data_IF_158073238060
#
_entry.id   IF_158073238060
#
_cell.length_a   1.000
_cell.length_b   1.000
_cell.length_c   1.000
_cell.angle_alpha   90.00
_cell.angle_beta   90.00
_cell.angle_gamma   90.00
#
_symmetry.space_group_name_H-M   'P 1'
#
loop_
_entity.id
_entity.type
_entity.pdbx_description
1 polymer ?
#
# COMPACT_ATOMS: atom_id res chain seq x y z
N UNK A 1 -14.16 14.87 -14.85
CA UNK A 1 -14.74 15.92 -14.28
C UNK A 1 -13.59 15.66 -12.91
N UNK A 2 -13.22 16.33 -12.03
CA UNK A 2 -12.97 16.31 -10.56
C UNK A 2 -13.99 15.73 -9.87
N UNK A 3 -13.52 14.65 -8.67
CA UNK A 3 -14.18 13.89 -8.05
C UNK A 3 -14.22 14.59 -6.67
N UNK A 4 -13.94 15.22 -6.31
CA UNK A 4 -13.68 15.54 -4.77
C UNK A 4 -12.68 14.84 -3.47
N UNK A 5 -11.81 14.33 -4.46
CA UNK A 5 -10.54 12.98 -3.28
C UNK A 5 -9.04 13.41 -3.94
N UNK A 6 -8.28 13.39 -3.88
CA UNK A 6 -6.93 13.38 -3.82
C UNK A 6 -6.20 11.96 -4.91
N UNK A 7 -6.92 10.79 -3.83
CA UNK A 7 -6.92 9.39 -4.31
C UNK A 7 -8.07 8.85 -4.68
N UNK A 8 -8.74 8.93 -5.57
CA UNK A 8 -9.91 7.92 -5.74
C UNK A 8 -9.47 6.44 -5.60
N UNK A 9 -8.68 6.13 -6.21
CA UNK A 9 -8.16 4.73 -5.78
C UNK A 9 -8.36 4.53 -4.93
N UNK A 10 -7.86 4.69 -3.70
CA UNK A 10 -7.22 4.56 -2.54
C UNK A 10 -9.00 4.51 -1.88
N UNK A 11 -10.11 5.49 -2.18
CA UNK A 11 -10.97 5.50 -1.70
C UNK A 11 -12.27 4.22 -2.25
N UNK A 12 -11.73 4.05 -4.00
CA UNK A 12 -12.78 2.81 -3.96
C UNK A 12 -11.71 1.09 -2.95
N UNK A 13 -10.69 1.41 -2.37
CA UNK A 13 -10.13 0.75 -1.23
C UNK A 13 -10.68 0.10 -0.20
N UNK A 14 -11.67 1.56 0.18
CA UNK A 14 -12.50 1.74 1.28
C UNK A 14 -13.66 0.87 1.18
N UNK A 15 -14.17 0.56 0.09
CA UNK A 15 -15.48 0.28 -0.47
C UNK A 15 -15.87 -0.90 -1.47
N UNK A 16 -14.72 -2.03 -1.14
CA UNK A 16 -14.85 -3.00 -1.89
C UNK A 16 -14.98 -3.95 -1.25
N UNK A 17 -14.38 -5.49 -0.73
CA UNK A 17 -15.09 -6.00 0.10
C UNK A 17 -13.81 -6.34 1.70
N UNK A 18 -14.53 -5.48 2.36
CA UNK A 18 -14.18 -5.57 4.24
C UNK A 18 -13.79 -6.73 4.62
N UNK A 19 -13.70 -8.18 4.31
CA UNK A 19 -13.58 -8.96 4.45
C UNK A 19 -12.46 -9.26 4.59
N UNK A 20 -11.25 -8.68 3.50
CA UNK A 20 -10.12 -8.93 2.84
C UNK A 20 -9.26 -7.23 2.62
N UNK A 21 -10.09 -6.51 2.37
CA UNK A 21 -9.44 -5.34 2.80
C UNK A 21 -9.20 -4.23 3.86
N UNK A 22 -8.63 -3.59 4.03
CA UNK A 22 -8.44 -2.42 5.24
C UNK A 22 -6.61 -2.19 5.96
N UNK A 23 -6.98 -2.07 6.99
CA UNK A 23 -5.88 -1.74 7.99
C UNK A 23 -5.14 -2.82 8.94
N UNK A 24 -5.78 -4.15 8.96
CA UNK A 24 -5.72 -5.55 9.78
C UNK A 24 -5.95 -5.24 11.24
N UNK A 25 -7.05 -4.36 12.04
CA UNK A 25 -6.26 -3.92 13.59
C UNK A 25 -5.85 -4.91 14.52
N UNK A 26 -5.39 -6.21 13.91
CA UNK A 26 -5.23 -7.29 14.62
C UNK A 26 -3.62 -7.11 14.45
N UNK A 27 -3.14 -6.51 13.56
CA UNK A 27 -1.59 -6.88 13.37
C UNK A 27 -1.17 -5.39 14.17
N UNK A 28 -1.66 -5.24 15.41
CA UNK A 28 -1.21 -4.03 16.33
C UNK A 28 -1.33 -5.19 17.88
N UNK A 29 -2.30 -6.04 18.00
CA UNK A 29 -2.62 -6.66 19.06
C UNK A 29 -1.62 -7.73 19.56
N UNK A 30 -1.07 -7.88 21.04
CA UNK A 30 -0.17 -8.41 21.57
C UNK A 30 -0.28 -9.62 21.42
N UNK A 31 0.89 -10.39 20.70
CA UNK A 31 0.47 -11.83 20.33
C UNK A 31 0.53 -12.24 18.62
N UNK A 32 0.60 -10.66 18.04
CA UNK A 32 0.71 -11.08 16.25
C UNK A 32 1.57 -11.51 16.00
N UNK A 33 1.73 -12.37 15.30
CA UNK A 33 2.51 -13.14 14.25
C UNK A 33 2.14 -13.82 13.03
N UNK A 34 2.58 -15.30 12.47
CA UNK A 34 2.44 -15.91 11.54
C UNK A 34 1.16 -16.53 11.88
N UNK A 35 0.44 -17.26 12.82
CA UNK A 35 -0.30 -18.16 13.31
C UNK A 35 -1.67 -16.91 13.20
N UNK A 36 -1.22 -16.00 14.06
CA UNK A 36 -2.70 -15.11 14.11
C UNK A 36 -2.92 -14.27 12.37
N UNK A 37 -1.93 -14.16 11.89
CA UNK A 37 -2.53 -13.74 10.03
C UNK A 37 -3.13 -15.00 9.49
N UNK A 38 -2.74 -16.21 9.68
CA UNK A 38 -2.82 -17.27 8.93
C UNK A 38 -4.32 -17.74 9.26
N UNK A 39 -4.82 -17.64 10.43
CA UNK A 39 -5.92 -17.67 11.80
C UNK A 39 -6.69 -16.52 10.72
N UNK A 40 -6.77 -15.35 10.66
CA UNK A 40 -7.45 -14.49 9.38
C UNK A 40 -7.70 -14.84 8.29
N UNK A 41 -6.45 -15.25 7.63
CA UNK A 41 -6.37 -15.87 6.24
C UNK A 41 -7.14 -17.28 5.86
N UNK A 42 -7.49 -17.84 6.95
CA UNK A 42 -8.32 -18.97 7.04
C UNK A 42 -9.96 -18.38 6.88
N UNK A 43 -10.14 -17.00 7.57
CA UNK A 43 -11.11 -16.66 7.69
C UNK A 43 -12.05 -15.60 6.39
N UNK A 44 -10.33 -15.59 5.98
CA UNK A 44 -11.08 -14.51 4.39
C UNK A 44 -11.84 -15.34 3.23
N UNK A 45 -13.02 -15.12 2.96
CA UNK A 45 -14.18 -15.65 2.03
C UNK A 45 -13.12 -15.97 0.92
N UNK A 46 -13.01 -17.38 0.50
CA UNK A 46 -12.61 -17.90 -1.21
C UNK A 46 -13.02 -17.17 -2.77
N UNK A 47 -12.27 -17.04 -3.34
CA UNK A 47 -13.09 -16.80 -4.68
C UNK A 47 -13.26 -18.11 -5.86
N UNK A 48 -11.66 -18.67 -5.90
CA UNK A 48 -11.87 -19.96 -6.73
C UNK A 48 -10.53 -20.75 -5.62
N UNK A 49 -10.97 -21.89 -6.84
CA UNK A 49 -10.10 -23.23 -6.64
C UNK A 49 -9.32 -23.33 -7.86
N UNK A 50 -7.81 -23.63 -8.58
CA UNK A 50 -7.52 -23.78 -10.05
C UNK A 50 -7.19 -25.15 -9.69
N UNK A 51 -7.84 -25.82 -10.73
CA UNK A 51 -7.46 -27.33 -11.36
C UNK A 51 -7.73 -27.23 -12.72
N UNK A 52 -6.26 -28.18 -12.82
CA UNK A 52 -6.82 -28.78 -14.37
C UNK A 52 -6.68 -27.72 -15.41
N UNK A 53 -6.11 -26.39 -15.34
CA UNK A 53 -6.69 -25.41 -16.22
C UNK A 53 -8.01 -24.51 -16.40
N UNK A 54 -8.56 -24.86 -14.83
CA UNK A 54 -9.83 -24.14 -14.89
C UNK A 54 -9.96 -23.14 -13.64
N UNK A 55 -10.55 -22.36 -13.45
CA UNK A 55 -10.80 -21.81 -12.56
C UNK A 55 -12.34 -22.13 -11.89
N UNK A 56 -12.45 -22.90 -10.72
CA UNK A 56 -13.67 -23.64 -9.89
C UNK A 56 -14.57 -22.53 -9.12
N UNK A 57 -15.80 -21.80 -9.22
CA UNK A 57 -16.47 -20.89 -8.28
C UNK A 57 -15.99 -21.27 -7.21
N UNK A 58 -15.30 -20.86 -6.32
CA UNK A 58 -15.42 -20.81 -5.05
C UNK A 58 -16.07 -19.41 -4.00
N UNK A 59 -16.49 -18.61 -4.61
CA UNK A 59 -16.56 -16.96 -4.15
C UNK A 59 -17.93 -17.32 -2.70
N UNK A 60 -17.23 -16.80 -1.87
CA UNK A 60 -18.00 -16.94 -0.72
C UNK A 60 -17.66 -18.17 0.35
N UNK A 61 -16.97 -19.14 -0.35
CA UNK A 61 -16.61 -20.41 0.59
C UNK A 61 -15.81 -20.43 1.57
N UNK A 62 -15.60 -21.38 2.56
CA UNK A 62 -14.40 -21.56 3.63
C UNK A 62 -13.36 -21.85 3.25
N UNK A 63 -11.94 -21.38 3.25
CA UNK A 63 -10.54 -22.04 3.22
C UNK A 63 -10.66 -23.27 4.62
N UNK A 64 -11.27 -22.62 5.47
CA UNK A 64 -11.63 -23.52 6.48
C UNK A 64 -12.17 -24.80 6.32
N UNK A 65 -12.99 -25.38 5.51
CA UNK A 65 -13.84 -25.86 5.05
C UNK A 65 -13.71 -26.96 4.11
N UNK A 66 -12.50 -25.99 3.19
CA UNK A 66 -11.19 -26.91 2.10
C UNK A 66 -10.36 -27.50 3.08
N UNK A 67 -9.51 -27.10 3.93
CA UNK A 67 -8.83 -27.75 4.96
C UNK A 67 -9.41 -29.49 5.53
N UNK A 68 -10.65 -29.63 5.55
CA UNK A 68 -11.29 -30.39 6.10
C UNK A 68 -12.07 -31.19 5.03
N UNK A 69 -11.94 -31.37 3.68
CA UNK A 69 -12.78 -32.21 2.92
C UNK A 69 -13.79 -31.63 2.45
N UNK A 70 -14.07 -30.61 3.00
CA UNK A 70 -15.72 -29.87 3.12
C UNK A 70 -16.22 -28.81 1.88
N UNK A 71 -15.06 -28.47 1.40
CA UNK A 71 -15.75 -27.24 0.11
C UNK A 71 -16.74 -27.83 -0.59
N UNK A 72 -17.94 -26.77 -0.84
CA UNK A 72 -18.91 -27.37 -1.98
C UNK A 72 -18.42 -27.16 -2.92
N UNK A 73 -17.44 -26.18 -3.15
CA UNK A 73 -17.24 -26.30 -4.54
C UNK A 73 -16.06 -27.56 -4.92
N UNK A 74 -15.20 -28.47 -4.16
CA UNK A 74 -14.63 -29.19 -4.54
C UNK A 74 -14.72 -30.42 -3.23
N UNK A 75 -15.94 -31.14 -3.47
CA UNK A 75 -16.10 -31.87 -2.21
C UNK A 75 -15.30 -33.32 -2.29
N UNK A 76 -14.64 -33.63 -1.10
CA UNK A 76 -14.31 -34.78 -0.35
C UNK A 76 -12.30 -34.74 -0.89
N UNK A 77 -12.09 -33.08 -1.06
CA UNK A 77 -10.60 -32.39 -1.55
C UNK A 77 -10.17 -31.54 -0.56
N UNK A 78 -8.91 -32.19 -0.27
CA UNK A 78 -8.22 -30.90 0.48
C UNK A 78 -7.64 -30.00 -0.11
N UNK A 79 -6.67 -28.50 0.38
CA UNK A 79 -6.32 -27.29 0.13
C UNK A 79 -4.78 -28.59 -0.63
N UNK A 80 -3.82 -27.98 -1.69
CA UNK A 80 -2.68 -28.02 -1.84
C UNK A 80 -2.00 -26.68 -1.05
N UNK A 81 -0.42 -26.53 -1.39
CA UNK A 81 0.11 -25.44 -0.99
C UNK A 81 -0.46 -24.27 -1.89
N UNK A 82 -0.46 -24.55 -3.41
CA UNK A 82 -0.87 -23.53 -4.21
C UNK A 82 -2.54 -23.19 -4.21
N UNK A 83 -3.12 -24.05 -3.82
CA UNK A 83 -4.61 -23.12 -3.59
C UNK A 83 -4.14 -22.39 -2.27
N UNK A 84 -3.23 -22.10 -1.02
CA UNK A 84 -3.35 -21.25 -0.09
C UNK A 84 -2.54 -20.87 -0.66
N UNK A 85 -1.54 -20.62 -1.96
CA UNK A 85 -0.84 -19.18 -2.31
C UNK A 85 -1.75 -18.54 -3.13
N UNK A 86 -2.95 -18.95 -3.91
CA UNK A 86 -3.67 -18.55 -4.32
C UNK A 86 -5.28 -18.05 -3.77
N UNK A 87 -5.45 -18.44 -2.56
CA UNK A 87 -6.01 -18.04 -1.75
C UNK A 87 -5.23 -16.25 -0.99
N UNK A 88 -4.00 -16.42 -0.72
CA UNK A 88 -3.39 -15.13 -0.06
C UNK A 88 -3.45 -14.25 -1.18
N UNK A 89 -3.50 -14.80 -2.19
CA UNK A 89 -3.41 -13.82 -3.58
C UNK A 89 -4.50 -13.10 -3.56
N UNK A 90 -5.82 -13.62 -3.32
CA UNK A 90 -7.14 -13.01 -3.09
C UNK A 90 -7.26 -11.73 -1.82
N UNK A 91 -6.28 -11.75 -1.16
CA UNK A 91 -6.28 -10.32 -0.40
C UNK A 91 -6.05 -9.47 -0.10
N UNK A 92 -6.35 -8.19 -0.25
CA UNK A 92 -6.02 -7.15 -0.62
C UNK A 92 -5.98 -5.73 0.63
N UNK A 93 -5.18 -5.62 1.91
CA UNK A 93 -5.03 -5.04 2.86
C UNK A 93 -3.91 -3.77 2.15
N UNK A 94 -3.53 -2.97 3.18
CA UNK A 94 -2.86 -1.93 2.73
C UNK A 94 -1.31 -2.61 2.63
N UNK A 95 -0.89 -3.44 3.75
CA UNK A 95 0.20 -4.08 3.90
C UNK A 95 -0.35 -5.12 3.80
N UNK A 96 0.12 -6.69 2.64
CA UNK A 96 0.04 -7.95 2.51
C UNK A 96 1.42 -8.47 3.28
N UNK A 97 0.74 -9.88 3.60
CA UNK A 97 1.50 -10.59 4.13
C UNK A 97 1.78 -11.82 3.46
N UNK A 98 2.75 -12.23 2.47
CA UNK A 98 2.60 -13.73 1.87
C UNK A 98 4.41 -14.53 2.57
N UNK A 99 5.08 -14.64 1.82
CA UNK A 99 6.35 -15.41 2.00
C UNK A 99 7.45 -14.11 1.88
N UNK A 100 6.74 -12.80 1.83
CA UNK A 100 7.26 -11.47 1.46
C UNK A 100 5.73 -10.44 2.23
N UNK A 101 6.62 -9.58 2.59
CA UNK A 101 5.32 -7.95 2.65
C UNK A 101 5.47 -7.34 1.33
N UNK A 102 4.09 -7.20 1.09
CA UNK A 102 3.43 -5.93 -0.01
C UNK A 102 3.05 -4.73 0.37
N UNK A 103 3.75 -3.25 0.35
CA UNK A 103 3.05 -2.26 0.57
C UNK A 103 1.88 -1.91 -0.48
N UNK A 104 0.77 -1.50 -0.66
CA UNK A 104 -0.23 -1.61 -1.42
C UNK A 104 -1.00 -0.26 -1.84
N UNK A 105 -0.37 0.96 -0.96
CA UNK A 105 -1.18 2.04 -0.77
C UNK A 105 -1.32 3.04 -1.57
N UNK A 106 0.11 2.66 -2.69
CA UNK A 106 0.33 3.90 -3.13
C UNK A 106 -0.42 3.88 -5.14
N UNK A 107 -0.56 5.18 -5.07
CA UNK A 107 -1.46 5.06 -6.48
C UNK A 107 -0.26 5.15 -7.63
N UNK A 108 -0.68 4.50 -9.00
CA UNK A 108 0.38 4.59 -9.82
C UNK A 108 0.55 6.18 -10.93
N UNK A 109 1.96 6.32 -10.96
CA UNK A 109 2.15 7.77 -11.65
C UNK A 109 3.69 7.49 -12.29
N UNK A 110 3.91 8.50 -12.99
CA UNK A 110 4.85 8.77 -13.75
C UNK A 110 6.43 7.93 -12.94
N UNK A 111 7.12 7.46 -13.97
CA UNK A 111 8.61 6.65 -14.06
C UNK A 111 9.17 7.73 -12.67
N UNK A 112 9.72 8.36 -12.70
CA UNK A 112 10.35 9.25 -11.26
C UNK A 112 10.03 8.77 -9.75
N UNK A 113 8.38 9.03 -10.06
CA UNK A 113 7.63 8.19 -8.96
C UNK A 113 7.30 6.81 -8.75
N UNK A 114 7.60 5.91 -9.75
CA UNK A 114 7.64 4.30 -9.94
C UNK A 114 8.74 4.14 -9.65
N UNK A 115 9.97 4.18 -9.34
CA UNK A 115 11.39 4.56 -8.62
C UNK A 115 11.55 4.89 -7.02
N UNK A 116 10.91 6.15 -7.06
CA UNK A 116 10.36 6.58 -5.31
C UNK A 116 10.33 5.35 -4.71
N UNK A 117 8.62 4.94 -5.04
CA UNK A 117 8.10 4.16 -4.50
C UNK A 117 8.48 3.02 -3.28
N UNK A 118 9.67 2.45 -4.43
CA UNK A 118 10.41 1.05 -3.67
C UNK A 118 11.73 1.63 -2.95
N UNK A 119 11.95 2.78 -3.63
CA UNK A 119 13.69 3.56 -2.67
C UNK A 119 12.59 3.95 -1.42
N UNK A 120 11.68 4.37 -0.83
CA UNK A 120 10.81 5.29 0.39
C UNK A 120 11.30 3.88 1.21
N UNK A 121 10.25 2.17 0.56
CA UNK A 121 10.40 1.49 1.80
C UNK A 121 11.47 0.75 1.51
N UNK A 122 12.14 0.86 0.78
CA UNK A 122 13.48 0.15 1.12
C UNK A 122 14.78 1.12 2.37
N UNK A 123 14.74 2.54 1.94
CA UNK A 123 14.67 3.27 3.28
C UNK A 123 14.03 3.28 4.23
N UNK A 124 13.00 2.72 4.64
CA UNK A 124 12.29 2.81 6.27
C UNK A 124 12.73 1.46 6.48
N UNK A 125 12.71 0.23 5.90
CA UNK A 125 12.92 -1.17 6.17
C UNK A 125 13.85 -2.10 6.12
N UNK A 126 15.04 -1.53 5.99
CA UNK A 126 16.16 -2.28 5.39
C UNK A 126 17.21 -2.00 6.05
N UNK A 127 17.06 -1.33 7.12
CA UNK A 127 17.96 -0.51 8.36
C UNK A 127 17.21 -0.34 9.61
N UNK A 128 18.22 -1.02 10.37
CA UNK A 128 16.97 -1.37 11.45
C UNK A 128 16.88 -0.17 12.25
N UNK A 129 17.32 0.68 12.21
CA UNK A 129 17.32 1.92 12.73
C UNK A 129 16.51 2.38 12.26
N UNK A 130 16.87 3.01 10.91
CA UNK A 130 15.59 3.59 10.20
C UNK A 130 13.60 2.90 10.28
N UNK A 131 13.89 1.36 10.72
CA UNK A 131 12.77 0.65 10.86
C UNK A 131 12.59 1.39 12.17
N UNK A 132 13.04 0.93 13.28
CA UNK A 132 12.69 1.49 14.59
C UNK A 132 12.20 2.95 14.59
N UNK A 133 12.92 3.78 14.18
CA UNK A 133 12.71 5.22 13.91
C UNK A 133 11.27 5.09 13.89
N UNK A 134 10.68 4.58 12.02
CA UNK A 134 9.42 4.79 11.49
C UNK A 134 8.54 3.95 12.57
N UNK A 135 8.93 2.85 13.08
CA UNK A 135 8.09 2.51 13.80
C UNK A 135 7.94 3.49 15.42
N UNK A 136 8.58 4.12 15.98
CA UNK A 136 8.51 5.62 17.02
C UNK A 136 7.67 6.63 16.56
N UNK A 137 7.10 7.14 15.70
CA UNK A 137 6.37 7.84 14.62
C UNK A 137 4.72 7.14 14.94
N UNK A 138 4.61 6.17 14.65
CA UNK A 138 3.06 5.71 14.72
C UNK A 138 2.98 4.40 15.99
N UNK A 139 4.19 3.93 16.52
CA UNK A 139 3.71 3.20 17.73
C UNK A 139 2.78 3.61 18.53
N UNK A 140 2.37 4.88 19.15
CA UNK A 140 1.46 5.39 20.14
C UNK A 140 -0.47 5.98 19.36
N UNK A 141 -0.05 5.59 17.90
CA UNK A 141 -1.49 5.69 17.54
C UNK A 141 -2.27 4.18 17.87
N UNK A 142 -3.52 4.76 18.29
CA UNK A 142 -4.36 3.74 18.53
C UNK A 142 -5.38 3.29 16.55
N UNK A 143 -6.32 2.85 16.98
CA UNK A 143 -6.62 2.27 15.74
C UNK A 143 -7.96 3.23 14.59
N UNK A 144 -8.38 3.94 15.66
CA UNK A 144 -8.93 5.09 15.08
C UNK A 144 -7.85 6.01 14.52
N UNK A 145 -7.04 6.38 14.94
CA UNK A 145 -6.31 7.75 14.34
C UNK A 145 -5.91 6.87 13.07
N UNK A 146 -5.41 5.79 13.12
CA UNK A 146 -4.81 4.83 12.09
C UNK A 146 -5.61 4.99 10.86
N UNK A 147 -7.11 4.61 10.96
CA UNK A 147 -7.99 4.06 9.72
C UNK A 147 -7.68 6.00 9.34
N UNK A 148 -8.31 6.75 10.47
CA UNK A 148 -8.50 8.32 9.88
C UNK A 148 -7.76 9.01 9.65
N UNK A 149 -5.88 8.40 9.42
CA UNK A 149 -5.20 8.95 8.80
C UNK A 149 -5.35 8.57 7.39
N UNK A 150 -5.54 6.91 7.36
CA UNK A 150 -5.79 6.41 6.09
C UNK A 150 -7.10 7.15 5.38
N UNK A 151 -8.52 7.28 5.90
CA UNK A 151 -8.99 8.15 5.11
C UNK A 151 -8.87 9.39 4.96
N UNK A 152 -7.96 10.18 5.73
CA UNK A 152 -7.85 11.84 5.73
C UNK A 152 -6.71 12.31 4.41
N UNK A 153 -5.78 10.89 4.30
CA UNK A 153 -4.68 10.84 3.08
C UNK A 153 -5.57 10.77 2.08
N UNK A 154 -6.24 9.83 1.57
CA UNK A 154 -7.36 9.75 0.26
C UNK A 154 -8.04 11.18 -0.31
N UNK A 155 -8.25 11.53 1.02
CA UNK A 155 -9.47 12.48 0.83
C UNK A 155 -8.42 14.31 0.52
N UNK A 156 -7.42 14.81 1.29
CA UNK A 156 -7.18 15.90 1.41
C UNK A 156 -4.83 15.45 0.96
N UNK A 157 -4.60 14.56 0.67
CA UNK A 157 -3.25 14.44 0.77
C UNK A 157 -2.79 14.89 1.68
N UNK A 158 -1.18 15.55 1.19
CA UNK A 158 -0.43 16.08 2.28
C UNK A 158 -0.87 17.38 3.13
N UNK A 159 -2.38 18.21 2.69
CA UNK A 159 -2.77 18.61 3.50
C UNK A 159 -3.81 18.18 4.59
N UNK A 160 -4.29 16.75 4.64
CA UNK A 160 -4.63 15.94 5.43
C UNK A 160 -4.10 16.10 6.94
N UNK A 161 -5.24 16.59 7.90
CA UNK A 161 -5.02 16.52 9.49
C UNK A 161 -6.17 16.23 10.03
N UNK A 162 -5.89 15.25 11.29
CA UNK A 162 -6.70 14.53 12.07
C UNK A 162 -5.98 13.56 13.47
N UNK A 163 -6.52 14.17 14.32
CA UNK A 163 -6.23 13.85 15.55
C UNK A 163 -4.69 14.05 16.04
N UNK A 164 -4.75 15.38 15.31
CA UNK A 164 -3.17 16.41 16.07
C UNK A 164 -2.01 15.39 15.15
N UNK A 165 -2.36 15.18 14.34
CA UNK A 165 -1.10 14.59 13.24
C UNK A 165 -1.20 15.22 11.57
N UNK A 166 -0.57 15.69 11.58
CA UNK A 166 -0.48 16.61 9.98
C UNK A 166 0.05 15.56 8.86
N UNK A 167 -0.28 15.42 7.83
CA UNK A 167 0.22 14.61 6.89
C UNK A 167 1.39 15.35 6.36
N UNK A 168 1.73 16.56 6.47
CA UNK A 168 2.82 17.31 5.80
C UNK A 168 3.62 17.19 6.65
N UNK A 169 3.77 16.98 7.76
CA UNK A 169 4.90 16.99 8.82
C UNK A 169 5.56 15.67 9.15
N UNK A 170 4.60 14.53 9.13
CA UNK A 170 4.50 13.45 9.32
C UNK A 170 5.11 13.09 8.15
N UNK A 171 5.16 13.21 6.47
CA UNK A 171 5.95 13.25 5.79
C UNK A 171 7.32 13.71 5.35
N UNK A 172 7.39 14.78 5.57
CA UNK A 172 8.67 15.09 6.42
C UNK A 172 9.52 14.03 7.24
N UNK A 173 9.61 14.04 8.19
CA UNK A 173 9.85 12.78 9.14
C UNK A 173 10.09 11.73 9.02
N UNK A 174 9.03 11.07 8.10
CA UNK A 174 9.13 10.28 6.99
C UNK A 174 10.31 9.74 5.82
N UNK A 175 10.18 10.79 5.24
CA UNK A 175 11.30 10.76 3.88
C UNK A 175 12.56 11.35 4.41
N UNK A 176 12.89 11.98 5.79
CA UNK A 176 14.24 12.06 6.52
C UNK A 176 14.50 10.65 6.93
N UNK A 177 13.91 9.75 7.96
CA UNK A 177 13.85 8.52 7.80
C UNK A 177 14.38 7.70 6.70
N UNK A 178 13.80 7.64 5.85
CA UNK A 178 13.64 6.53 4.64
C UNK A 178 15.41 6.93 3.91
N UNK A 179 15.25 8.44 3.68
CA UNK A 179 16.72 9.04 3.31
C UNK A 179 17.58 8.31 4.27
N UNK A 180 17.63 8.42 5.48
CA UNK A 180 18.44 7.97 6.44
C UNK A 180 19.08 6.35 6.44
N UNK A 181 17.90 5.86 6.02
CA UNK A 181 18.17 3.84 5.59
C UNK A 181 18.83 3.93 4.24
N UNK A 182 18.65 4.18 3.64
CA UNK A 182 19.34 4.43 2.11
C UNK A 182 20.69 5.08 2.30
N UNK A 183 21.13 6.04 2.77
CA UNK A 183 22.20 6.57 3.45
C UNK A 183 23.37 5.47 4.06
N UNK A 184 22.42 5.08 5.06
CA UNK A 184 23.44 3.37 5.76
C UNK A 184 23.13 2.36 4.64
N UNK A 185 22.08 2.17 3.94
CA UNK A 185 22.61 0.72 3.11
C UNK A 185 23.57 1.39 2.15
N UNK A 186 24.14 2.67 2.12
CA UNK A 186 24.90 2.80 1.00
C UNK A 186 25.03 1.80 -0.36
N UNK A 187 24.15 1.55 -1.07
CA UNK A 187 24.57 1.04 -2.53
C UNK A 187 24.80 1.32 -3.55
N UNK A 188 25.86 1.54 -3.83
CA UNK A 188 26.30 2.94 -5.16
C UNK A 188 25.42 1.60 -6.66
N UNK A 189 25.83 3.13 -7.15
CA UNK A 189 24.70 2.85 -8.21
C UNK A 189 26.07 3.61 -9.76
N UNK A 190 25.10 3.35 -10.94
CA UNK A 190 25.83 3.70 -11.95
C UNK A 190 27.54 3.86 -12.07
N UNK A 191 28.16 2.54 -11.74
CA UNK A 191 29.90 2.11 -11.81
C UNK A 191 30.24 2.79 -10.22
N UNK A 192 29.92 3.41 -9.08
CA UNK A 192 30.43 3.92 -8.63
C UNK A 192 30.01 5.67 -8.39
N UNK A 193 29.46 6.02 -9.72
CA UNK A 193 29.12 7.71 -9.50
C UNK A 193 28.06 8.36 -9.00
N UNK A 194 26.93 7.26 -8.59
CA UNK A 194 26.00 7.22 -7.54
C UNK A 194 26.70 6.91 -5.98
N UNK A 195 26.89 7.28 -5.12
CA UNK A 195 26.98 6.82 -3.62
C UNK A 195 26.17 6.32 -3.39
N UNK A 196 24.93 6.69 -3.36
CA UNK A 196 23.50 5.35 -2.46
C UNK A 196 22.75 5.81 -3.14
N UNK A 197 21.31 5.48 -2.71
CA UNK A 197 20.05 5.11 -3.49
C UNK A 197 19.01 6.40 -3.34
N UNK A 198 19.74 6.98 -2.03
CA UNK A 198 18.98 8.06 -2.01
C UNK A 198 18.16 9.23 -3.01
N UNK A 199 18.62 9.61 -4.40
CA UNK A 199 18.26 10.04 -5.65
C UNK A 199 17.03 9.80 -6.03
N UNK A 200 16.40 8.40 -5.52
CA UNK A 200 15.34 8.38 -5.55
C UNK A 200 14.27 8.80 -5.27
N UNK A 201 14.54 9.20 -4.07
CA UNK A 201 13.66 9.87 -3.29
C UNK A 201 13.36 11.64 -3.62
N UNK A 202 14.22 12.09 -4.96
CA UNK A 202 13.88 13.15 -4.66
C UNK A 202 12.52 13.98 -5.48
N UNK A 203 11.63 12.57 -6.19
CA UNK A 203 10.32 13.11 -6.87
C UNK A 203 9.57 13.04 -5.39
N UNK A 204 9.87 12.61 -4.29
CA UNK A 204 9.02 12.87 -2.67
C UNK A 204 9.07 14.06 -2.46
N UNK A 205 10.03 14.49 -2.15
CA UNK A 205 11.52 15.71 -1.84
C UNK A 205 10.77 16.84 -2.34
N UNK A 206 10.37 17.05 -3.51
CA UNK A 206 9.85 17.53 -4.98
C UNK A 206 8.31 18.01 -4.05
N UNK A 207 7.46 16.89 -3.73
CA UNK A 207 6.18 17.02 -3.28
C UNK A 207 6.28 17.93 -2.36
N UNK A 208 7.30 17.39 -0.85
CA UNK A 208 7.26 17.91 0.11
C UNK A 208 7.30 19.35 0.76
N UNK A 209 8.87 19.97 -0.41
CA UNK A 209 8.82 21.18 -0.54
C UNK A 209 8.18 22.04 -0.88
N UNK A 210 7.42 21.57 -1.96
CA UNK A 210 5.76 22.38 -2.45
C UNK A 210 4.50 22.57 -1.73
N UNK A 211 4.89 21.08 -0.80
CA UNK A 211 3.47 20.88 -0.34
C UNK A 211 2.37 20.03 -1.47
N UNK A 212 2.33 19.94 -2.29
CA UNK A 212 1.59 19.57 -3.58
C UNK A 212 1.84 17.88 -3.55
N UNK A 213 0.32 16.95 -3.30
CA UNK A 213 0.67 16.00 -4.32
C UNK A 213 0.38 16.20 -5.87
N UNK A 214 0.74 14.60 -6.43
CA UNK A 214 0.45 14.62 -7.90
C UNK A 214 -0.93 15.16 -8.72
N UNK A 215 -1.79 14.64 -7.37
CA UNK A 215 -3.35 14.79 -7.83
C UNK A 215 -3.40 16.63 -7.81
N UNK A 216 -3.01 17.50 -6.55
CA UNK A 216 -2.76 18.60 -6.40
C UNK A 216 -2.37 19.72 -8.34
N UNK A 217 -1.35 18.90 -8.46
CA UNK A 217 -0.14 19.14 -9.78
C UNK A 217 -1.42 19.36 -11.20
N UNK A 218 -2.23 18.03 -10.96
CA UNK A 218 -3.41 17.20 -11.82
C UNK A 218 -4.49 18.50 -12.04
N UNK A 219 -4.82 18.91 -10.63
CA UNK A 219 -6.09 20.10 -10.91
C UNK A 219 -5.71 21.02 -10.96
N UNK A 220 -4.42 21.70 -10.48
CA UNK A 220 -3.89 22.76 -10.99
C UNK A 220 -4.16 22.92 -12.78
N UNK A 221 -3.31 22.13 -13.37
CA UNK A 221 -3.45 21.65 -14.93
C UNK A 221 -5.02 22.05 -14.92
N UNK A 222 -5.98 21.30 -14.58
CA UNK A 222 -7.22 21.05 -15.00
C UNK A 222 -8.13 22.12 -15.20
N UNK A 223 -7.82 22.89 -13.95
CA UNK A 223 -8.49 23.96 -13.58
C UNK A 223 -7.79 25.52 -14.34
N UNK A 224 -6.42 25.07 -14.81
CA UNK A 224 -5.32 26.45 -15.39
C UNK A 224 -5.70 26.02 -16.98
N UNK A 225 -4.07 25.93 -17.46
CA UNK A 225 -3.71 25.43 -19.11
C UNK A 225 -4.97 24.65 -19.39
N UNK A 226 -5.14 23.94 -19.12
CA UNK A 226 -6.39 22.90 -19.97
C UNK A 226 -7.71 23.26 -20.04
N UNK A 227 -8.09 24.21 -19.03
CA UNK A 227 -9.26 24.63 -19.21
C UNK A 227 -10.65 24.03 -19.55
N UNK A 228 -10.31 23.15 -18.06
CA UNK A 228 -11.33 21.62 -17.89
C UNK A 228 -11.24 20.79 -19.00
N UNK A 229 -10.47 20.57 -20.50
CA UNK A 229 -10.23 19.71 -20.92
C UNK A 229 -9.08 18.35 -20.53
N UNK A 230 -10.04 17.23 -19.60
CA UNK A 230 -9.26 16.44 -19.18
C UNK A 230 -8.02 15.52 -20.19
N UNK A 231 -8.75 16.01 -21.83
CA UNK A 231 -8.23 14.90 -22.75
C UNK A 231 -6.35 15.41 -23.05
N UNK A 232 -6.01 16.53 -22.52
CA UNK A 232 -4.64 16.98 -22.70
C UNK A 232 -3.46 15.98 -21.49
N UNK A 233 -4.35 15.03 -20.28
CA UNK A 233 -3.52 14.55 -19.83
C UNK A 233 -2.93 13.24 -20.68
N UNK A 234 -3.26 12.48 -21.52
CA UNK A 234 -3.23 11.56 -22.22
C UNK A 234 -1.83 11.88 -23.11
N UNK A 235 -1.41 12.86 -23.54
CA UNK A 235 -0.57 13.65 -24.55
C UNK A 235 0.66 13.89 -23.14
N UNK A 236 0.33 14.54 -22.14
CA UNK A 236 1.06 15.32 -21.56
C UNK A 236 2.01 13.94 -20.21
N UNK A 237 0.76 13.71 -20.03
CA UNK A 237 1.52 12.01 -18.87
C UNK A 237 1.80 10.84 -19.20
N UNK A 238 2.07 10.53 -20.93
CA UNK A 238 2.10 9.46 -21.41
C UNK A 238 3.19 8.91 -20.90
N UNK A 239 4.36 7.80 -20.73
CA UNK A 239 5.02 6.77 -20.67
C UNK A 239 5.79 7.15 -21.95
#
# INVERSE_FOLDING_TARGET
>A
KPNGRKSWRSHIWQNLDPARTGMLPFVFEDGMGFERYVDFALDVPMYFVYRDGKYINALGQSFRDFLNGKLPALPGEVPTLSDWADHLTTIFPEARMKKYLEMRGADGGQWRRLCALPGLWVGLMYDQSALDAAWDLAKGWDLETRDAMRIAASVDGLQAETHGVKMLDLARDVLEIAESGLKARGCPGSGGLVPDETHFLNALRDSIESGQTPADELLARYHGDWNGDLSRIYGEYSY
#
